data_IF_171834856588
#
_entry.id   IF_171834856588
#
_cell.length_a   1.000
_cell.length_b   1.000
_cell.length_c   1.000
_cell.angle_alpha   90.00
_cell.angle_beta   90.00
_cell.angle_gamma   90.00
#
_symmetry.space_group_name_H-M   'P 1'
#
loop_
_entity.id
_entity.type
_entity.pdbx_description
1 polymer ?
#
# COMPACT_ATOMS: atom_id res chain seq x y z
N UNK A 1 -4.57 2.11 -4.80
CA UNK A 1 -3.62 1.50 -4.54
C UNK A 1 -2.93 1.32 -3.36
N UNK A 2 -2.88 0.62 -2.82
CA UNK A 2 -2.44 0.46 -1.04
C UNK A 2 -0.60 -0.05 -1.12
N UNK A 3 0.10 0.27 -0.66
CA UNK A 3 1.54 -0.11 -1.26
C UNK A 3 1.26 -2.07 -1.11
N UNK A 4 0.07 -3.13 -0.38
CA UNK A 4 0.47 -4.20 -0.51
C UNK A 4 -0.37 -4.77 -1.46
N UNK A 5 -1.09 -3.80 -2.22
CA UNK A 5 -1.85 -4.17 -3.63
C UNK A 5 -0.46 -4.46 -4.56
N UNK A 6 0.38 -2.94 -4.44
CA UNK A 6 1.52 -3.07 -5.68
C UNK A 6 2.29 -4.72 -5.38
N UNK A 7 2.93 -4.65 -4.17
CA UNK A 7 3.26 -5.99 -3.56
C UNK A 7 3.18 -7.34 -3.85
N UNK A 8 1.46 -7.15 -4.01
CA UNK A 8 0.69 -8.74 -4.27
C UNK A 8 0.80 -8.51 -5.94
N UNK A 9 0.29 -7.50 -6.78
CA UNK A 9 0.83 -7.41 -8.04
C UNK A 9 1.77 -8.31 -8.79
N UNK A 10 3.65 -7.41 -8.23
CA UNK A 10 4.62 -7.65 -7.92
C UNK A 10 4.69 -9.30 -8.36
N UNK A 11 4.83 -9.63 -7.29
CA UNK A 11 4.77 -11.19 -6.85
C UNK A 11 3.77 -12.33 -7.93
N UNK A 12 3.22 -11.78 -7.98
CA UNK A 12 2.03 -12.68 -9.05
C UNK A 12 2.39 -12.67 -10.35
N UNK A 13 3.11 -11.40 -11.33
CA UNK A 13 4.17 -10.92 -12.49
C UNK A 13 5.33 -11.88 -12.35
N UNK A 14 5.53 -11.60 -11.26
CA UNK A 14 7.01 -12.47 -11.13
C UNK A 14 6.81 -13.88 -11.37
N UNK A 15 5.78 -14.34 -10.29
CA UNK A 15 5.52 -15.80 -10.57
C UNK A 15 5.12 -16.44 -11.99
N UNK A 16 4.30 -15.54 -12.68
CA UNK A 16 3.89 -16.07 -13.75
C UNK A 16 4.88 -16.00 -14.96
N UNK A 17 6.42 -15.13 -14.58
CA UNK A 17 7.12 -15.06 -15.33
C UNK A 17 8.11 -15.90 -15.46
N UNK A 18 7.79 -16.58 -14.45
CA UNK A 18 8.77 -18.11 -13.91
C UNK A 18 10.27 -17.45 -13.50
N UNK A 19 10.17 -16.29 -12.76
CA UNK A 19 11.27 -15.62 -12.06
C UNK A 19 12.11 -14.96 -13.12
N UNK A 20 11.45 -14.95 -14.41
CA UNK A 20 12.70 -14.95 -15.47
C UNK A 20 11.92 -13.45 -16.05
N UNK A 21 13.01 -12.73 -16.94
CA UNK A 21 12.93 -11.25 -17.29
C UNK A 21 12.98 -10.14 -15.98
N UNK A 22 12.75 -8.81 -16.24
CA UNK A 22 12.61 -7.92 -15.60
C UNK A 22 10.84 -7.03 -15.14
N UNK A 23 10.56 -6.93 -14.19
CA UNK A 23 9.21 -6.30 -13.88
C UNK A 23 9.53 -4.49 -13.39
N UNK A 24 9.19 -4.00 -14.04
CA UNK A 24 9.30 -2.43 -13.88
C UNK A 24 8.09 -1.73 -13.42
N UNK A 25 7.74 -1.81 -11.99
CA UNK A 25 6.85 -0.82 -11.39
C UNK A 25 6.95 1.07 -11.66
N UNK A 26 6.23 1.55 -12.26
CA UNK A 26 5.83 2.81 -12.74
C UNK A 26 5.29 3.87 -11.52
N UNK A 27 5.05 2.90 -10.46
CA UNK A 27 3.90 3.75 -9.51
C UNK A 27 4.57 3.52 -8.55
N UNK A 28 4.61 4.82 -7.18
CA UNK A 28 5.08 4.48 -5.94
C UNK A 28 4.27 5.70 -4.84
N UNK A 29 3.80 4.85 -3.85
CA UNK A 29 2.89 5.21 -2.91
C UNK A 29 3.75 6.34 -1.78
N UNK A 30 3.57 7.67 -2.82
CA UNK A 30 4.14 8.68 -1.34
C UNK A 30 3.05 9.01 -0.82
N UNK A 31 1.80 9.21 -0.74
CA UNK A 31 0.61 9.72 0.23
C UNK A 31 0.40 8.34 1.45
N UNK A 32 0.72 8.96 2.45
CA UNK A 32 0.17 8.57 3.95
C UNK A 32 -1.01 8.67 4.30
N UNK A 33 -1.72 7.48 4.40
CA UNK A 33 -2.81 7.72 5.27
C UNK A 33 -3.24 7.78 6.57
N UNK A 34 -4.07 8.60 7.36
CA UNK A 34 -4.47 8.57 9.17
C UNK A 34 -5.79 7.57 8.88
N UNK A 35 -5.88 7.40 9.89
CA UNK A 35 -6.72 6.47 10.55
C UNK A 35 -6.93 7.08 11.93
N UNK A 36 -8.04 6.77 12.93
CA UNK A 36 -8.70 6.67 14.03
C UNK A 36 -8.84 5.09 14.25
N UNK A 37 -8.80 4.83 15.43
CA UNK A 37 -9.12 3.73 15.88
C UNK A 37 -10.51 3.15 16.03
N UNK A 38 -10.95 2.00 16.05
CA UNK A 38 -12.38 1.88 16.54
C UNK A 38 -13.09 2.30 18.06
N UNK A 39 -13.68 2.80 18.23
CA UNK A 39 -14.34 3.27 19.62
C UNK A 39 -13.70 4.39 19.93
N UNK A 40 -13.37 5.45 19.36
CA UNK A 40 -13.01 6.33 20.23
C UNK A 40 -14.09 7.98 19.13
N UNK A 41 -14.05 8.50 20.04
CA UNK A 41 -15.07 9.83 19.37
C UNK A 41 -14.96 10.63 18.41
N UNK A 42 -15.71 11.34 17.54
CA UNK A 42 -15.25 12.39 16.71
C UNK A 42 -14.61 13.48 17.47
N UNK A 43 -14.09 13.78 16.67
CA UNK A 43 -13.26 15.46 17.55
C UNK A 43 -11.60 14.86 17.86
N UNK A 44 -10.55 15.80 18.28
CA UNK A 44 -9.14 15.71 18.35
C UNK A 44 -8.28 15.45 17.02
N UNK A 45 -8.33 15.73 15.62
CA UNK A 45 -7.45 15.79 15.09
C UNK A 45 -7.10 15.18 14.06
N UNK A 46 -6.52 14.82 12.90
CA UNK A 46 -6.37 13.73 12.50
C UNK A 46 -5.80 12.55 13.26
N UNK A 47 -5.66 11.45 12.89
CA UNK A 47 -4.93 9.91 13.35
C UNK A 47 -3.69 10.27 13.19
N UNK A 48 -3.25 9.14 13.73
CA UNK A 48 -1.87 8.52 13.05
C UNK A 48 -1.72 7.99 11.84
N UNK A 49 -0.84 8.23 11.36
CA UNK A 49 -0.31 7.33 9.69
C UNK A 49 0.06 5.82 9.66
N UNK A 50 -1.34 5.17 9.11
CA UNK A 50 -1.67 4.22 9.13
C UNK A 50 -1.00 2.93 7.84
N UNK A 51 -1.17 3.68 6.50
CA UNK A 51 -0.53 3.38 5.36
C UNK A 51 0.07 4.30 4.52
N UNK A 52 0.63 3.77 3.64
CA UNK A 52 1.60 4.42 2.46
C UNK A 52 1.04 3.73 1.00
#
# INVERSE_FOLDING_TARGET
MDSRQIESARIAATRSLGREGNVIIRIFPHFSKTSKPIGVRMGSGKGSPEKW
#
